data_IF_708721323513
#
_entry.id   IF_708721323513
#
_cell.length_a   1.000
_cell.length_b   1.000
_cell.length_c   1.000
_cell.angle_alpha   90.00
_cell.angle_beta   90.00
_cell.angle_gamma   90.00
#
_symmetry.space_group_name_H-M   'P 1'
#
loop_
_entity.id
_entity.type
_entity.pdbx_description
1 polymer ?
#
# COMPACT_ATOMS: atom_id res chain seq x y z
N UNK A 1 57.55 -2.24 -30.30
CA UNK A 1 58.22 -0.89 -28.97
C UNK A 1 58.04 -0.07 -28.52
N UNK A 2 57.93 -0.03 -27.31
CA UNK A 2 57.52 1.67 -26.42
C UNK A 2 56.45 1.05 -25.60
N UNK A 3 56.37 0.53 -24.58
CA UNK A 3 55.78 0.88 -23.61
C UNK A 3 55.52 2.02 -22.76
N UNK A 4 54.69 2.41 -22.83
CA UNK A 4 54.67 3.04 -22.18
C UNK A 4 53.68 3.39 -20.76
N UNK A 5 54.44 2.98 -19.73
CA UNK A 5 54.02 2.56 -18.15
C UNK A 5 53.33 3.89 -17.60
N UNK A 6 51.67 3.50 -17.50
CA UNK A 6 51.33 4.49 -16.94
C UNK A 6 51.39 4.64 -15.60
N UNK A 7 51.83 5.97 -14.95
CA UNK A 7 52.16 5.93 -13.43
C UNK A 7 50.73 6.33 -13.03
N UNK A 8 50.92 5.93 -11.97
CA UNK A 8 49.51 6.09 -10.57
C UNK A 8 49.82 7.38 -10.15
N UNK A 9 48.71 8.44 -9.88
CA UNK A 9 48.85 9.50 -9.51
C UNK A 9 48.38 9.40 -8.31
N UNK A 10 49.25 9.98 -7.27
CA UNK A 10 48.44 10.52 -6.19
C UNK A 10 47.36 10.45 -5.18
N UNK A 11 47.35 10.21 -4.06
CA UNK A 11 46.23 10.67 -3.12
C UNK A 11 45.24 11.61 -3.01
N UNK A 12 44.35 11.88 -4.14
CA UNK A 12 43.38 12.91 -3.89
C UNK A 12 42.72 12.83 -2.08
N UNK A 13 43.89 14.47 -2.01
CA UNK A 13 42.85 14.71 -0.50
C UNK A 13 41.79 15.08 -0.76
N UNK A 14 41.13 14.22 -0.62
CA UNK A 14 39.05 14.31 -0.43
C UNK A 14 39.34 15.83 0.14
N UNK A 15 38.74 16.96 -0.38
CA UNK A 15 38.90 17.86 0.79
C UNK A 15 37.52 17.86 1.80
N UNK A 16 37.31 18.68 2.45
CA UNK A 16 36.43 18.48 3.51
C UNK A 16 34.96 19.24 3.32
N UNK A 17 34.86 20.14 1.98
CA UNK A 17 33.66 20.91 1.03
C UNK A 17 33.02 19.33 0.64
N UNK A 18 34.24 18.87 -0.29
CA UNK A 18 33.08 17.41 -0.70
C UNK A 18 33.15 16.55 -0.18
N UNK A 19 33.71 15.83 0.89
CA UNK A 19 32.93 14.87 1.79
C UNK A 19 31.93 15.60 2.73
N UNK A 20 32.16 17.05 2.96
CA UNK A 20 30.73 17.30 3.77
C UNK A 20 29.23 17.54 2.47
N UNK A 21 29.60 17.71 0.91
CA UNK A 21 28.89 17.91 -0.06
C UNK A 21 28.31 16.27 -0.50
N UNK A 22 29.11 15.13 -0.39
CA UNK A 22 28.86 13.67 -0.11
C UNK A 22 28.13 13.57 0.76
N UNK A 23 28.18 13.95 2.34
CA UNK A 23 27.45 13.62 3.35
C UNK A 23 26.11 14.22 3.19
N UNK A 24 25.87 15.30 2.56
CA UNK A 24 24.73 15.85 2.14
C UNK A 24 23.91 15.18 1.51
N UNK A 25 24.47 14.95 0.28
CA UNK A 25 23.73 13.87 -0.90
C UNK A 25 23.37 12.27 -0.79
N UNK A 26 24.12 11.81 0.43
CA UNK A 26 24.02 10.53 1.41
C UNK A 26 22.31 10.78 1.99
N UNK A 27 22.14 11.82 2.93
CA UNK A 27 21.20 12.20 3.69
C UNK A 27 19.81 12.04 2.49
N UNK A 28 19.97 13.09 1.59
CA UNK A 28 18.91 13.43 0.70
C UNK A 28 18.65 11.80 -0.19
N UNK A 29 18.97 10.76 -0.03
CA UNK A 29 19.22 10.17 -1.17
C UNK A 29 18.63 8.66 -0.43
N UNK A 30 18.71 8.55 1.20
CA UNK A 30 18.68 8.20 2.49
C UNK A 30 16.85 8.46 2.66
N UNK A 31 16.83 9.52 2.88
CA UNK A 31 15.21 10.40 3.19
C UNK A 31 14.67 10.30 2.11
N UNK A 32 14.92 10.36 1.06
CA UNK A 32 14.07 10.01 -0.22
C UNK A 32 13.48 8.65 -0.68
N UNK A 33 14.32 7.73 -0.20
CA UNK A 33 14.07 6.04 -0.34
C UNK A 33 13.18 6.24 0.78
N UNK A 34 13.49 6.53 2.02
CA UNK A 34 12.45 5.95 3.16
C UNK A 34 10.89 6.68 3.04
N UNK A 35 10.86 7.86 2.53
CA UNK A 35 9.56 8.95 1.64
C UNK A 35 8.97 7.54 0.76
N UNK A 36 9.87 7.12 0.00
CA UNK A 36 9.11 6.25 -1.10
C UNK A 36 8.80 5.10 -0.81
N UNK A 37 9.17 4.49 0.22
CA UNK A 37 9.16 3.13 0.70
C UNK A 37 7.68 3.51 1.72
N UNK A 38 7.72 3.94 2.46
CA UNK A 38 6.42 4.43 2.94
C UNK A 38 5.30 4.70 2.46
N UNK A 39 5.38 5.61 1.57
CA UNK A 39 4.32 5.85 0.30
C UNK A 39 3.86 4.85 -0.10
N UNK A 40 4.88 4.06 -0.67
CA UNK A 40 4.54 2.47 -1.69
C UNK A 40 3.85 1.76 -0.31
N UNK A 41 4.13 1.55 0.62
CA UNK A 41 3.41 0.23 1.02
C UNK A 41 2.06 1.07 1.90
N UNK A 42 1.70 2.27 1.87
CA UNK A 42 0.47 2.94 2.38
C UNK A 42 -0.51 2.57 1.11
N UNK A 43 -0.34 1.95 0.12
CA UNK A 43 -0.91 1.61 -1.34
C UNK A 43 -0.66 2.53 -2.24
N UNK A 44 0.26 3.27 -2.29
CA UNK A 44 0.42 4.78 -3.59
C UNK A 44 0.35 3.89 -4.76
N UNK A 45 -0.15 4.62 -5.95
CA UNK A 45 0.42 4.08 -7.26
C UNK A 45 2.21 4.50 -7.48
N UNK A 46 2.80 4.05 -8.59
CA UNK A 46 4.15 4.44 -8.69
C UNK A 46 4.17 5.61 -9.11
N UNK A 47 3.38 6.09 -10.10
CA UNK A 47 3.53 7.33 -10.70
C UNK A 47 3.64 8.39 -9.38
N UNK A 48 2.29 8.76 -8.47
CA UNK A 48 2.02 9.36 -7.50
C UNK A 48 3.74 8.93 -6.78
N UNK A 49 4.45 8.13 -6.44
CA UNK A 49 5.53 7.58 -5.60
C UNK A 49 6.63 8.82 -6.42
N UNK A 50 6.62 8.74 -7.79
CA UNK A 50 7.52 9.51 -8.57
C UNK A 50 7.44 10.87 -9.01
N UNK A 51 6.18 11.29 -8.84
CA UNK A 51 5.87 12.48 -8.19
C UNK A 51 6.10 13.28 -7.37
N UNK A 52 5.62 13.03 -6.16
CA UNK A 52 6.42 13.73 -4.85
C UNK A 52 7.35 13.91 -4.64
N UNK A 53 7.97 12.38 -4.81
CA UNK A 53 9.68 12.18 -4.40
C UNK A 53 10.83 13.17 -5.24
N UNK A 54 10.18 13.75 -7.13
CA UNK A 54 10.42 14.13 -7.54
C UNK A 54 10.27 15.94 -7.41
N UNK A 55 9.64 15.98 -7.07
CA UNK A 55 9.33 17.08 -6.53
C UNK A 55 9.72 17.60 -5.09
N UNK A 56 10.39 16.33 -4.13
CA UNK A 56 11.17 16.97 -3.25
C UNK A 56 12.64 17.32 -4.09
N UNK A 57 13.00 16.25 -4.30
CA UNK A 57 14.44 15.81 -4.88
C UNK A 57 14.74 17.64 -5.73
N UNK A 58 13.41 17.77 -6.22
CA UNK A 58 13.73 19.32 -6.85
C UNK A 58 14.07 20.54 -6.15
N UNK A 59 13.08 20.17 -4.83
CA UNK A 59 13.12 21.42 -3.82
C UNK A 59 14.64 21.63 -2.92
N UNK A 60 15.09 19.82 -3.50
CA UNK A 60 16.64 20.29 -2.65
C UNK A 60 18.02 20.19 -3.58
N UNK A 61 17.49 20.82 -4.79
CA UNK A 61 18.46 21.05 -5.77
C UNK A 61 19.12 19.95 -6.32
N UNK A 62 19.28 19.03 -6.20
CA UNK A 62 18.63 17.38 -7.08
C UNK A 62 18.48 17.02 -8.03
N UNK A 63 19.41 16.47 -8.74
CA UNK A 63 18.44 15.28 -10.32
C UNK A 63 18.07 14.03 -8.96
N UNK A 64 17.29 13.48 -9.55
CA UNK A 64 16.85 11.86 -9.25
C UNK A 64 16.40 11.22 -10.58
N UNK A 65 16.70 9.84 -10.03
CA UNK A 65 15.68 9.05 -10.31
C UNK A 65 15.42 7.82 -9.74
N UNK A 66 14.42 6.93 -9.67
CA UNK A 66 13.81 5.79 -8.93
C UNK A 66 13.03 4.86 -9.93
N UNK A 67 13.72 3.40 -9.22
CA UNK A 67 13.06 2.46 -9.82
C UNK A 67 12.60 1.35 -8.77
N UNK A 68 11.17 1.14 -9.15
CA UNK A 68 10.61 0.65 -8.13
C UNK A 68 9.88 -0.57 -8.42
N UNK A 69 10.39 -1.43 -7.68
CA UNK A 69 10.00 -2.95 -7.70
C UNK A 69 8.80 -3.13 -6.89
N UNK A 70 8.28 -4.62 -6.71
CA UNK A 70 6.87 -4.95 -5.97
C UNK A 70 7.15 -4.54 -4.64
N UNK A 71 8.05 -5.50 -4.02
CA UNK A 71 9.12 -5.36 -3.14
C UNK A 71 10.15 -4.45 -2.15
N UNK A 72 11.29 -3.94 -3.52
CA UNK A 72 11.93 -3.20 -2.94
C UNK A 72 11.91 -1.66 -4.04
N UNK A 73 12.56 -0.81 -3.22
CA UNK A 73 12.20 0.33 -4.36
C UNK A 73 14.21 1.02 -4.13
N UNK A 74 14.20 1.27 -5.00
CA UNK A 74 15.97 2.16 -5.77
C UNK A 74 15.81 3.80 -6.00
N UNK A 75 16.62 4.55 -5.08
CA UNK A 75 15.99 5.84 -5.81
C UNK A 75 18.23 6.80 -5.78
N UNK A 76 18.16 6.93 -6.63
CA UNK A 76 19.75 7.62 -7.02
C UNK A 76 19.32 9.29 -7.16
N UNK A 77 20.59 9.41 -6.64
CA UNK A 77 20.60 11.28 -6.25
C UNK A 77 21.63 11.64 -6.98
N UNK A 78 21.81 12.80 -7.70
CA UNK A 78 23.36 13.40 -8.31
C UNK A 78 23.37 14.86 -8.05
N UNK A 79 23.83 16.00 -8.66
CA UNK A 79 23.98 17.06 -8.81
C UNK A 79 25.04 17.72 -10.06
N UNK A 80 24.34 18.30 -10.67
CA UNK A 80 25.36 18.37 -11.96
C UNK A 80 25.42 17.58 -12.90
N UNK A 81 26.63 17.87 -13.71
CA UNK A 81 26.69 16.89 -14.51
C UNK A 81 27.97 16.30 -13.75
N UNK A 82 27.92 15.58 -12.15
CA UNK A 82 29.09 14.54 -11.47
C UNK A 82 28.57 13.24 -12.27
N UNK A 83 29.71 12.84 -12.50
CA UNK A 83 29.77 11.12 -12.52
C UNK A 83 29.19 10.70 -11.37
N UNK A 84 29.36 11.37 -10.35
CA UNK A 84 28.59 10.60 -8.75
C UNK A 84 27.99 10.26 -8.56
N UNK A 85 26.90 9.44 -8.73
CA UNK A 85 25.38 9.46 -7.97
C UNK A 85 25.64 8.49 -6.98
N UNK A 86 24.86 9.02 -5.38
CA UNK A 86 24.52 8.25 -4.35
C UNK A 86 22.88 7.44 -4.64
N UNK A 87 23.40 6.43 -4.50
CA UNK A 87 22.27 5.16 -4.64
C UNK A 87 21.56 4.52 -3.10
N UNK A 88 20.53 4.69 -2.90
CA UNK A 88 20.04 4.45 -1.57
C UNK A 88 18.42 2.94 -2.05
N UNK A 89 18.86 1.91 -1.53
CA UNK A 89 17.76 0.83 -1.55
C UNK A 89 17.09 1.01 -0.35
N UNK A 90 15.66 0.35 -0.57
CA UNK A 90 14.48 0.27 0.43
C UNK A 90 14.16 -0.66 0.17
N UNK A 91 13.38 -1.38 1.40
CA UNK A 91 12.17 -2.44 1.02
C UNK A 91 10.87 -1.45 1.12
N UNK A 92 10.16 -1.94 0.55
CA UNK A 92 8.66 -1.22 0.57
C UNK A 92 8.55 -1.57 2.24
N UNK A 93 8.10 -0.91 2.73
CA UNK A 93 7.34 -0.76 4.30
C UNK A 93 5.90 -1.78 4.32
N UNK A 94 6.02 -2.73 5.08
CA UNK A 94 4.84 -3.22 5.63
C UNK A 94 3.66 -2.55 6.09
N UNK A 95 2.73 -1.96 5.74
CA UNK A 95 1.65 -1.29 6.07
C UNK A 95 0.58 -1.28 5.77
N UNK A 96 -0.33 -1.79 6.38
CA UNK A 96 -1.83 -1.87 5.60
C UNK A 96 -2.12 -0.42 4.23
N UNK A 97 -3.20 -0.57 3.79
CA UNK A 97 -3.85 0.31 2.89
C UNK A 97 -4.24 1.54 3.85
N UNK A 98 -3.63 2.73 3.16
CA UNK A 98 -3.92 3.89 4.68
C UNK A 98 -4.09 5.28 3.44
N UNK A 99 -5.26 5.39 3.23
CA UNK A 99 -5.27 6.84 2.38
C UNK A 99 -5.02 8.30 3.41
N UNK A 100 -5.11 7.96 4.78
CA UNK A 100 -5.21 9.23 5.52
C UNK A 100 -2.90 9.39 5.63
N UNK A 101 -2.57 8.37 5.96
CA UNK A 101 -0.91 8.27 5.62
C UNK A 101 -0.49 8.79 4.46
N UNK A 102 -1.35 8.56 3.32
CA UNK A 102 -0.75 8.68 1.61
C UNK A 102 -1.10 9.85 1.53
N UNK A 103 -2.20 10.88 1.91
CA UNK A 103 -2.61 12.04 1.93
C UNK A 103 -1.81 12.86 2.56
N UNK A 104 -1.51 12.93 4.07
CA UNK A 104 -0.22 13.28 4.58
C UNK A 104 1.09 13.18 4.13
N UNK A 105 1.62 12.25 3.51
CA UNK A 105 3.11 12.22 3.21
C UNK A 105 3.21 12.80 1.82
N UNK A 106 1.94 12.86 0.90
CA UNK A 106 1.84 13.64 -0.21
C UNK A 106 1.56 15.50 0.31
N UNK A 107 0.66 15.96 0.69
CA UNK A 107 0.89 17.13 1.72
C UNK A 107 2.45 17.45 2.39
N UNK A 108 3.56 16.76 2.84
CA UNK A 108 4.71 17.40 3.23
C UNK A 108 5.51 17.54 1.95
N UNK A 109 5.60 16.37 0.46
CA UNK A 109 5.88 16.61 -0.57
C UNK A 109 5.65 18.14 -1.49
N UNK A 110 4.65 18.48 -1.27
CA UNK A 110 4.29 19.93 -1.18
C UNK A 110 4.90 21.38 -0.31
N UNK A 111 4.68 20.86 1.16
CA UNK A 111 5.21 21.96 2.08
C UNK A 111 6.78 21.80 1.99
N UNK A 112 7.64 20.86 1.80
CA UNK A 112 9.16 20.87 0.89
C UNK A 112 9.38 21.88 -0.01
N UNK A 113 8.45 21.64 -1.11
CA UNK A 113 8.65 22.01 -2.30
C UNK A 113 7.62 24.02 -1.58
N UNK A 114 6.99 24.36 -1.65
CA UNK A 114 6.52 25.61 -1.66
C UNK A 114 7.31 26.59 -0.59
N UNK A 115 7.56 25.73 0.53
CA UNK A 115 8.24 26.56 1.92
C UNK A 115 10.13 26.71 1.61
N UNK A 116 10.26 25.99 0.45
CA UNK A 116 12.09 25.72 0.56
C UNK A 116 12.39 24.85 1.94
N UNK A 117 11.65 24.18 2.55
CA UNK A 117 12.20 23.15 3.60
C UNK A 117 13.80 22.48 3.74
N UNK A 118 14.65 22.96 4.60
CA UNK A 118 16.14 22.21 4.40
C UNK A 118 15.32 20.59 5.15
N UNK A 119 16.93 20.20 4.87
CA UNK A 119 16.47 18.51 4.75
C UNK A 119 16.13 18.57 6.11
N UNK A 120 16.83 18.45 6.81
CA UNK A 120 16.27 17.93 8.67
C UNK A 120 14.91 18.33 9.52
N UNK A 121 14.55 19.33 8.76
CA UNK A 121 12.94 19.80 9.34
C UNK A 121 11.72 19.29 8.44
N UNK A 122 12.68 18.64 7.24
CA UNK A 122 11.66 17.68 6.03
C UNK A 122 11.42 15.98 7.17
N UNK A 123 12.87 15.80 7.19
CA UNK A 123 13.14 14.34 8.22
C UNK A 123 11.71 14.62 9.11
N UNK A 124 12.04 15.59 10.12
CA UNK A 124 11.35 15.92 11.46
C UNK A 124 9.66 15.52 11.51
N UNK A 125 9.62 16.34 10.06
CA UNK A 125 7.78 16.45 10.12
C UNK A 125 7.13 14.89 9.09
N UNK A 126 8.67 14.18 8.53
CA UNK A 126 8.20 12.82 7.96
C UNK A 126 8.39 12.19 9.27
N UNK A 127 9.11 11.69 9.95
CA UNK A 127 9.22 11.19 11.45
C UNK A 127 7.80 11.16 12.22
N UNK A 128 7.27 12.74 12.47
CA UNK A 128 5.81 12.96 13.03
C UNK A 128 4.89 11.95 12.22
N UNK A 129 4.59 12.00 10.79
CA UNK A 129 3.87 11.58 10.21
C UNK A 129 3.93 10.05 10.57
N UNK A 130 5.19 9.24 10.24
CA UNK A 130 5.07 8.37 10.35
C UNK A 130 4.50 7.39 11.93
N UNK A 131 5.09 8.25 13.42
CA UNK A 131 4.48 8.13 14.54
C UNK A 131 2.84 7.88 14.61
N UNK A 132 2.29 8.90 13.45
CA UNK A 132 0.75 8.90 13.91
C UNK A 132 0.30 8.01 13.76
N UNK A 133 -0.44 7.62 14.92
CA UNK A 133 -1.36 6.41 15.35
C UNK A 133 -2.65 6.07 14.73
N UNK A 134 -2.51 4.91 13.78
CA UNK A 134 -3.75 4.17 12.79
C UNK A 134 -5.20 4.72 13.28
N UNK A 135 -6.20 4.64 12.63
CA UNK A 135 -7.43 4.65 12.92
C UNK A 135 -7.75 3.67 14.15
N UNK A 136 -8.58 4.26 15.10
CA UNK A 136 -8.94 3.03 16.41
C UNK A 136 -9.78 2.06 15.65
N UNK A 137 -9.72 0.67 16.32
CA UNK A 137 -9.81 -0.47 15.67
C UNK A 137 -11.70 -0.61 15.56
N UNK A 138 -12.35 -0.24 16.50
CA UNK A 138 -13.40 -0.15 17.14
C UNK A 138 -14.30 0.80 15.41
N UNK A 139 -13.59 1.96 15.60
CA UNK A 139 -14.05 3.15 14.69
C UNK A 139 -14.02 2.40 13.12
N UNK A 140 -13.41 1.85 12.55
CA UNK A 140 -13.09 0.97 11.64
C UNK A 140 -13.98 0.07 11.32
N UNK A 141 -14.19 -0.84 11.86
CA UNK A 141 -14.62 -2.01 11.86
C UNK A 141 -16.34 -1.97 12.15
N UNK A 142 -16.83 -0.49 12.62
CA UNK A 142 -18.10 -0.25 12.99
C UNK A 142 -18.58 0.22 11.07
N UNK A 143 -17.85 1.06 10.70
CA UNK A 143 -17.77 2.21 9.47
C UNK A 143 -17.35 1.22 8.15
N UNK A 144 -16.84 0.27 8.11
CA UNK A 144 -16.87 -1.40 7.50
C UNK A 144 -18.18 -1.90 7.27
N UNK A 145 -18.49 -2.12 8.52
CA UNK A 145 -19.64 -2.88 8.45
C UNK A 145 -21.33 -1.94 8.22
N UNK A 146 -20.92 -0.88 8.11
CA UNK A 146 -21.94 -0.09 8.21
C UNK A 146 -21.84 0.12 6.57
N UNK A 147 -20.89 0.33 5.61
CA UNK A 147 -20.45 0.64 3.97
C UNK A 147 -20.98 -0.63 3.55
N UNK A 148 -20.74 -1.54 3.88
CA UNK A 148 -20.99 -3.25 3.43
C UNK A 148 -22.61 -3.16 3.78
N UNK A 149 -23.10 -2.85 4.62
CA UNK A 149 -24.47 -2.95 4.80
C UNK A 149 -25.05 -1.99 3.84
N UNK A 150 -24.84 -0.92 3.49
CA UNK A 150 -24.88 0.12 2.48
C UNK A 150 -25.27 -0.36 1.07
N UNK A 151 -24.04 -1.32 0.47
CA UNK A 151 -23.79 -1.64 -0.65
C UNK A 151 -24.78 -2.82 -0.91
N UNK A 152 -24.96 -3.84 0.51
CA UNK A 152 -26.41 -4.24 0.10
C UNK A 152 -27.37 -4.10 -0.41
N UNK A 153 -27.45 -2.74 0.45
CA UNK A 153 -28.94 -2.17 0.06
C UNK A 153 -29.24 -1.86 -1.66
N UNK A 154 -27.58 -1.23 -2.09
CA UNK A 154 -27.63 -0.92 -3.15
C UNK A 154 -27.63 -1.92 -4.52
N UNK A 155 -27.22 -3.00 -4.05
CA UNK A 155 -27.64 -4.09 -4.86
C UNK A 155 -29.02 -4.75 -4.95
N UNK A 156 -29.96 -3.85 -4.57
CA UNK A 156 -31.05 -4.22 -3.95
C UNK A 156 -31.80 -5.35 -2.74
N UNK A 157 -31.22 -5.30 -2.07
CA UNK A 157 -31.13 -6.32 -0.80
C UNK A 157 -32.24 -5.27 0.29
N UNK A 158 -32.88 -6.11 0.59
CA UNK A 158 -34.43 -5.97 1.81
C UNK A 158 -33.37 -5.47 3.30
N UNK A 159 -34.04 -4.44 4.10
CA UNK A 159 -33.60 -4.70 5.25
C UNK A 159 -32.59 -5.26 6.07
N UNK A 160 -33.78 -6.80 5.86
CA UNK A 160 -32.84 -8.28 6.42
C UNK A 160 -32.05 -8.23 5.92
N UNK A 161 -32.01 -8.20 5.13
CA UNK A 161 -30.91 -8.72 4.53
C UNK A 161 -29.05 -7.54 5.10
N UNK A 162 -29.93 -6.37 4.77
CA UNK A 162 -28.34 -5.35 5.62
C UNK A 162 -28.23 -5.69 6.44
N UNK A 163 -29.56 -6.08 7.50
CA UNK A 163 -28.99 -6.59 8.76
C UNK A 163 -27.95 -7.44 8.91
N UNK A 164 -28.52 -9.01 8.33
CA UNK A 164 -27.62 -9.78 7.89
C UNK A 164 -25.78 -9.44 7.61
N UNK A 165 -25.80 -9.30 6.77
CA UNK A 165 -24.72 -8.60 6.13
C UNK A 165 -24.26 -7.21 6.97
N UNK A 166 -24.47 -6.35 8.10
CA UNK A 166 -23.67 -6.13 8.78
C UNK A 166 -23.11 -6.67 10.20
N UNK A 167 -24.20 -7.79 10.63
CA UNK A 167 -23.62 -9.03 11.57
C UNK A 167 -22.49 -9.54 10.98
N UNK A 168 -22.43 -10.26 9.88
CA UNK A 168 -21.41 -11.21 9.03
C UNK A 168 -20.09 -10.26 8.43
N UNK A 169 -20.46 -9.40 8.10
CA UNK A 169 -19.13 -8.17 8.05
C UNK A 169 -18.85 -8.00 9.45
N UNK A 170 -19.25 -7.76 10.32
CA UNK A 170 -19.07 -7.21 11.59
C UNK A 170 -18.05 -8.45 12.27
N UNK A 171 -18.45 -9.38 12.31
CA UNK A 171 -17.57 -10.86 12.81
C UNK A 171 -16.52 -11.04 11.63
N UNK A 172 -16.83 -11.35 10.72
CA UNK A 172 -15.41 -11.42 9.78
C UNK A 172 -14.45 -9.99 10.01
N UNK A 173 -14.97 -9.19 10.00
CA UNK A 173 -13.52 -8.41 9.30
C UNK A 173 -13.09 -7.94 11.00
N UNK A 174 -13.84 -8.43 11.85
CA UNK A 174 -13.34 -8.52 13.43
C UNK A 174 -12.03 -10.01 13.44
N UNK A 175 -12.71 -10.83 12.80
CA UNK A 175 -11.75 -12.05 12.64
C UNK A 175 -10.65 -11.27 11.73
N UNK A 176 -10.62 -10.88 10.39
CA UNK A 176 -9.61 -10.39 9.97
C UNK A 176 -8.58 -9.27 10.72
N UNK A 177 -8.71 -8.56 11.52
CA UNK A 177 -8.16 -7.40 12.48
C UNK A 177 -7.55 -8.43 13.64
N UNK A 178 -8.08 -9.63 14.13
CA UNK A 178 -7.22 -10.46 14.66
C UNK A 178 -6.04 -11.20 14.36
N UNK A 179 -6.70 -11.47 12.91
CA UNK A 179 -5.55 -12.62 12.32
C UNK A 179 -4.41 -11.97 11.60
N UNK A 180 -4.70 -10.63 11.39
CA UNK A 180 -3.33 -9.93 11.23
C UNK A 180 -2.82 -9.32 12.02
N UNK A 181 -3.33 -8.68 13.13
CA UNK A 181 -2.72 -8.48 14.29
C UNK A 181 -1.41 -9.62 14.86
N UNK A 182 -1.71 -10.43 14.81
CA UNK A 182 -1.63 -11.92 15.14
C UNK A 182 -0.35 -12.69 13.89
N UNK A 183 0.14 -12.00 12.76
CA UNK A 183 0.88 -11.48 11.58
C UNK A 183 0.53 -13.23 11.00
N UNK A 184 -0.50 -13.51 11.19
CA UNK A 184 -0.71 -14.32 9.90
C UNK A 184 -1.12 -13.88 8.98
N UNK A 185 -0.65 -15.00 7.62
CA UNK A 185 -0.56 -14.49 6.46
C UNK A 185 -1.84 -14.26 6.02
N UNK A 186 -1.61 -13.37 4.88
CA UNK A 186 -2.81 -12.61 4.35
C UNK A 186 -3.85 -13.29 3.26
N UNK A 187 -3.60 -14.54 2.89
CA UNK A 187 -4.44 -15.22 2.12
C UNK A 187 -5.00 -16.26 2.94
N UNK A 188 -4.11 -16.02 4.21
CA UNK A 188 -5.01 -17.92 4.46
C UNK A 188 -6.23 -17.07 5.17
N UNK A 189 -6.00 -15.23 5.94
CA UNK A 189 -6.75 -14.34 6.53
C UNK A 189 -7.97 -14.41 5.34
N UNK A 190 -7.79 -13.98 4.59
CA UNK A 190 -9.12 -13.68 3.45
C UNK A 190 -9.89 -15.02 3.46
N UNK A 191 -9.32 -16.19 3.14
CA UNK A 191 -10.04 -17.44 2.90
C UNK A 191 -11.30 -17.70 4.80
N UNK A 192 -10.72 -17.70 5.59
CA UNK A 192 -10.77 -17.77 6.88
C UNK A 192 -12.17 -16.66 6.62
N UNK A 193 -12.15 -15.65 6.66
CA UNK A 193 -12.83 -14.29 6.88
C UNK A 193 -14.13 -14.91 5.80
N UNK A 194 -13.70 -14.72 4.50
CA UNK A 194 -14.65 -14.74 3.68
C UNK A 194 -15.62 -16.20 3.99
N UNK A 195 -14.70 -17.43 4.38
CA UNK A 195 -15.48 -18.47 4.95
C UNK A 195 -16.89 -18.13 6.05
N UNK A 196 -16.37 -17.71 7.04
CA UNK A 196 -17.17 -17.20 8.30
C UNK A 196 -18.29 -16.24 7.65
N UNK A 197 -17.65 -15.87 7.18
CA UNK A 197 -18.92 -14.15 6.65
C UNK A 197 -19.97 -14.66 5.49
N UNK A 198 -19.56 -16.15 4.54
CA UNK A 198 -20.46 -16.68 4.19
C UNK A 198 -21.46 -17.94 4.53
N UNK A 199 -21.05 -18.59 6.07
CA UNK A 199 -21.41 -19.15 6.81
C UNK A 199 -22.48 -18.37 7.36
N UNK A 200 -22.42 -17.32 8.28
CA UNK A 200 -23.27 -16.58 8.77
C UNK A 200 -23.69 -15.88 7.67
N UNK A 201 -23.93 -15.69 6.76
CA UNK A 201 -25.31 -15.01 5.50
C UNK A 201 -25.77 -16.14 5.65
N UNK A 202 -25.13 -17.19 5.01
CA UNK A 202 -25.83 -18.38 4.47
C UNK A 202 -27.06 -18.72 5.60
N UNK A 203 -26.84 -18.80 7.05
CA UNK A 203 -28.26 -18.63 7.90
C UNK A 203 -29.25 -18.14 7.33
N UNK A 204 -29.15 -16.67 7.05
CA UNK A 204 -30.23 -15.83 6.57
C UNK A 204 -30.94 -16.60 5.49
N UNK A 205 -30.19 -17.15 4.57
CA UNK A 205 -30.84 -17.81 3.70
C UNK A 205 -31.24 -19.56 3.91
N UNK A 206 -31.06 -20.11 4.94
CA UNK A 206 -31.34 -21.10 5.61
C UNK A 206 -32.80 -21.00 6.56
N UNK A 207 -32.92 -20.14 7.14
CA UNK A 207 -33.57 -19.60 8.16
C UNK A 207 -35.27 -19.14 7.40
N UNK A 208 -35.14 -19.14 5.90
CA UNK A 208 -35.75 -17.85 4.99
C UNK A 208 -36.28 -16.56 5.80
N UNK A 209 -35.05 -15.88 6.75
CA UNK A 209 -35.10 -14.93 6.99
C UNK A 209 -35.01 -13.53 6.32
N UNK A 210 -35.69 -12.69 5.52
CA UNK A 210 -35.97 -11.75 4.67
C UNK A 210 -36.48 -12.25 3.19
N UNK A 211 -36.53 -11.00 2.24
CA UNK A 211 -36.98 -11.15 1.06
C UNK A 211 -36.11 -11.66 0.11
N UNK A 212 -34.59 -10.95 0.46
CA UNK A 212 -32.87 -11.43 -0.29
C UNK A 212 -32.30 -11.92 -0.09
N UNK A 213 -32.20 -13.43 0.72
CA UNK A 213 -31.19 -13.59 1.36
C UNK A 213 -29.94 -14.01 0.59
N UNK A 214 -30.29 -14.15 -1.01
CA UNK A 214 -29.00 -14.45 -1.74
C UNK A 214 -28.40 -13.07 -2.04
N UNK A 215 -29.08 -11.94 -2.07
CA UNK A 215 -28.45 -10.65 -2.21
C UNK A 215 -27.69 -10.27 -0.72
N UNK A 216 -27.98 -10.91 0.64
CA UNK A 216 -27.31 -10.79 1.85
C UNK A 216 -25.64 -11.69 1.65
N UNK A 217 -25.68 -12.95 1.07
CA UNK A 217 -24.83 -13.67 0.87
C UNK A 217 -23.46 -13.54 -0.21
N UNK A 218 -23.82 -12.72 -1.46
CA UNK A 218 -23.11 -12.33 -2.33
C UNK A 218 -22.17 -10.99 -1.74
N UNK A 219 -23.33 -9.97 -1.34
CA UNK A 219 -22.77 -9.07 -0.58
C UNK A 219 -21.60 -8.92 0.81
N UNK A 220 -22.05 -10.10 1.18
CA UNK A 220 -21.56 -10.09 3.13
C UNK A 220 -19.89 -10.19 2.71
N UNK A 221 -18.99 -10.61 1.51
CA UNK A 221 -18.01 -10.84 1.57
C UNK A 221 -17.07 -9.67 0.68
N UNK A 222 -17.97 -8.43 0.55
CA UNK A 222 -17.21 -7.73 -0.37
C UNK A 222 -15.99 -6.76 -0.25
N UNK A 223 -15.94 -6.37 1.58
CA UNK A 223 -15.47 -5.88 1.96
C UNK A 223 -14.20 -6.67 2.14
N UNK A 224 -13.90 -7.66 1.35
CA UNK A 224 -12.26 -8.34 1.18
C UNK A 224 -12.17 -8.06 -0.37
N UNK A 225 -12.98 -7.42 -1.07
CA UNK A 225 -12.48 -7.76 -2.33
C UNK A 225 -11.23 -6.28 -2.29
N UNK A 226 -9.97 -7.21 -3.26
CA UNK A 226 -8.96 -6.30 -3.22
C UNK A 226 -9.01 -5.00 -4.12
N UNK A 227 -9.84 -3.83 -4.74
CA UNK A 227 -10.33 -3.65 -5.60
C UNK A 227 -9.25 -2.07 -5.41
N UNK A 228 -8.89 -2.02 -4.03
CA UNK A 228 -7.07 -0.80 -4.11
C UNK A 228 -6.17 -1.40 -5.50
N UNK A 229 -5.74 -2.86 -4.98
CA UNK A 229 -4.52 -3.23 -5.91
C UNK A 229 -5.02 -3.22 -7.26
N UNK A 230 -6.49 -3.87 -7.22
CA UNK A 230 -6.51 -3.60 -9.08
C UNK A 230 -6.70 -2.55 -9.65
N UNK A 231 -7.53 -0.97 -9.06
CA UNK A 231 -7.00 -0.15 -9.67
C UNK A 231 -5.98 0.09 -9.51
N UNK A 232 -4.64 0.37 -8.84
CA UNK A 232 -3.30 0.63 -8.93
C UNK A 232 -2.57 -0.19 -9.41
N UNK A 233 -2.99 -1.64 -10.02
CA UNK A 233 -2.21 -2.24 -11.17
C UNK A 233 -2.46 -1.66 -12.40
N UNK A 234 -3.77 -1.36 -12.62
CA UNK A 234 -4.37 -0.79 -13.88
C UNK A 234 -3.65 0.67 -14.76
N UNK A 235 -3.34 1.48 -13.27
CA UNK A 235 -2.87 2.70 -13.22
C UNK A 235 -1.37 2.42 -13.53
N UNK A 236 -0.94 1.68 -12.94
CA UNK A 236 0.90 0.82 -13.02
C UNK A 236 0.94 0.82 -14.49
N UNK A 237 -0.13 0.25 -14.93
CA UNK A 237 0.51 -0.25 -16.39
C UNK A 237 0.41 0.78 -17.49
N UNK A 238 -0.73 1.92 -16.60
CA UNK A 238 -0.99 2.90 -17.72
C UNK A 238 0.32 4.30 -18.15
N UNK A 239 1.12 3.98 -16.92
CA UNK A 239 1.88 4.57 -16.43
C UNK A 239 3.41 4.07 -16.71
N UNK A 240 3.20 3.11 -17.59
CA UNK A 240 3.96 1.78 -18.21
C UNK A 240 5.47 1.27 -17.00
N UNK A 241 4.65 1.25 -15.46
CA UNK A 241 5.29 0.56 -14.22
C UNK A 241 5.03 -0.84 -14.38
N UNK A 242 5.47 -1.47 -15.50
CA UNK A 242 4.63 -2.92 -15.63
C UNK A 242 5.04 -4.28 -15.20
N UNK A 243 6.43 -4.33 -14.03
CA UNK A 243 6.68 -5.01 -13.22
C UNK A 243 5.73 -4.54 -11.80
N UNK A 244 5.45 -3.88 -11.60
CA UNK A 244 4.71 -3.31 -10.20
C UNK A 244 3.05 -3.55 -10.55
N UNK A 245 3.09 -2.97 -12.00
CA UNK A 245 1.62 -3.65 -12.46
C UNK A 245 1.06 -5.17 -12.21
N UNK A 246 2.17 -5.79 -12.53
CA UNK A 246 2.28 -7.04 -13.11
C UNK A 246 2.20 -7.94 -11.39
N UNK A 247 2.87 -7.17 -10.62
CA UNK A 247 3.11 -8.00 -9.39
C UNK A 247 1.68 -7.69 -8.11
N UNK A 248 1.55 -6.63 -8.14
CA UNK A 248 0.24 -5.68 -7.53
C UNK A 248 -1.09 -6.71 -8.05
N UNK A 249 -1.34 -6.88 -9.32
CA UNK A 249 -2.10 -7.68 -10.52
C UNK A 249 -2.47 -9.39 -9.80
N UNK A 250 -1.17 -9.60 -9.44
CA UNK A 250 -0.90 -11.32 -9.01
C UNK A 250 -1.24 -11.48 -7.50
N UNK A 251 -0.72 -10.61 -7.02
CA UNK A 251 -1.43 -10.17 -5.41
C UNK A 251 -2.95 -10.49 -4.82
N UNK A 252 -3.26 -9.29 -5.92
CA UNK A 252 -5.02 -9.06 -6.10
C UNK A 252 -5.89 -10.49 -7.02
N UNK A 253 -5.56 -11.03 -7.79
CA UNK A 253 -6.30 -12.71 -8.03
C UNK A 253 -5.72 -13.40 -6.97
N UNK A 254 -4.77 -13.65 -6.41
CA UNK A 254 -4.59 -14.88 -5.11
C UNK A 254 -5.29 -14.58 -4.28
N UNK A 255 -5.46 -12.82 -3.43
CA UNK A 255 -6.55 -12.70 -2.95
C UNK A 255 -8.02 -13.03 -3.08
N UNK A 256 -8.55 -12.84 -4.39
CA UNK A 256 -9.61 -13.12 -4.37
C UNK A 256 -10.15 -14.72 -5.01
N UNK A 257 -8.65 -15.54 -5.25
CA UNK A 257 -9.13 -16.84 -4.91
C UNK A 257 -9.14 -17.37 -4.02
N UNK A 258 -7.96 -17.12 -2.89
CA UNK A 258 -8.85 -17.29 -1.54
C UNK A 258 -10.53 -16.63 -1.08
N UNK A 259 -10.34 -15.81 -1.45
CA UNK A 259 -11.63 -15.33 -0.98
C UNK A 259 -12.94 -16.41 -1.50
N UNK A 260 -12.59 -16.59 -2.98
CA UNK A 260 -13.74 -17.29 -3.76
C UNK A 260 -13.92 -18.77 -3.09
N UNK A 261 -12.71 -19.13 -2.84
CA UNK A 261 -12.30 -20.43 -1.90
C UNK A 261 -13.30 -20.55 -1.08
N UNK A 262 -12.81 -19.66 -0.13
CA UNK A 262 -14.36 -19.41 1.33
C UNK A 262 -14.76 -19.24 1.38
N UNK A 263 -15.57 -18.31 0.15
CA UNK A 263 -16.72 -18.18 -0.12
C UNK A 263 -17.83 -19.56 -0.21
N UNK A 264 -17.29 -20.58 -1.48
CA UNK A 264 -17.92 -21.35 -1.95
C UNK A 264 -17.85 -22.54 -0.59
N UNK A 265 -16.57 -22.55 0.20
CA UNK A 265 -16.56 -23.79 0.91
C UNK A 265 -17.42 -23.55 2.44
N UNK A 266 -17.86 -22.35 2.52
CA UNK A 266 -18.81 -21.92 3.50
C UNK A 266 -20.12 -22.08 2.80
N UNK A 267 -20.86 -21.75 1.45
CA UNK A 267 -21.90 -21.93 0.60
C UNK A 267 -22.32 -23.86 1.01
N UNK A 268 -21.11 -24.72 0.25
CA UNK A 268 -21.11 -26.07 0.60
C UNK A 268 -21.44 -26.79 1.47
N UNK A 269 -20.97 -26.15 2.66
CA UNK A 269 -20.87 -26.68 4.33
C UNK A 269 -22.18 -26.62 4.61
N UNK A 270 -22.94 -25.29 4.34
CA UNK A 270 -24.55 -25.03 4.52
C UNK A 270 -25.30 -25.72 3.80
N UNK A 271 -25.21 -26.51 2.52
CA UNK A 271 -25.67 -27.26 1.50
C UNK A 271 -26.69 -26.29 0.83
N UNK A 272 -26.08 -25.01 0.46
CA UNK A 272 -26.75 -23.98 -0.27
C UNK A 272 -26.04 -24.98 -1.68
N UNK A 273 -26.98 -25.41 -3.03
CA UNK A 273 -26.92 -25.74 -4.22
C UNK A 273 -26.80 -24.43 -4.77
N UNK A 274 -25.67 -24.21 -6.25
CA UNK A 274 -25.87 -23.42 -7.08
C UNK A 274 -26.65 -23.38 -7.97
#
# INVERSE_FOLDING_TARGET
MNTSICNSPASETVTVTEACAADNLCGIASFLADYAALLSGCGATCIRIEKNTRRMARAFNVQFDIFILPAHLTVSVWRGDSCHAVTAMRKTAVCGISFNLNARLSRLSWEVADNHLDLDTAIRRFDKIRETEPTGWKEVLILTSLANASFCRLFGGDFVAMLIVFVSTMAGFRLKQIMLEHKHDVRLTFLCCSFVSAVLSAGGHIFNIGATPEIALGTSVLYLIPGVPYINSVSDLLYKHYLCSFGRFMDAVILTACLSVGLCAGMLIMGLDW
#
